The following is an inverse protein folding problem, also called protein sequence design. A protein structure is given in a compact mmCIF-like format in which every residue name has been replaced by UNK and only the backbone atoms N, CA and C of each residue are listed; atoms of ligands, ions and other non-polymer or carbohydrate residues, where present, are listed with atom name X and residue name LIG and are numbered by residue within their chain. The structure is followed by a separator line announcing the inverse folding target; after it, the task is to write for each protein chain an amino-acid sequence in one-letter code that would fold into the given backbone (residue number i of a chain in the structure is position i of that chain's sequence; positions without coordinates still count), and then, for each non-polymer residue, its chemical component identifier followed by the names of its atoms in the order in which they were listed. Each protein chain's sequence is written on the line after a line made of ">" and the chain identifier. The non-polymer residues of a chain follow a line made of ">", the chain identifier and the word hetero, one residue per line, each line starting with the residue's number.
data_IF_746548266479
#
_entry.id   IF_746548266479
#
_cell.length_a   1.000
_cell.length_b   1.000
_cell.length_c   1.000
_cell.angle_alpha   90.00
_cell.angle_beta   90.00
_cell.angle_gamma   90.00
#
_symmetry.space_group_name_H-M   'P 1'
#
loop_
_entity.id
_entity.type
_entity.pdbx_description
1 polymer ?
#
# COMPACT_ATOMS: atom_id res chain seq x y z
N UNK A 1 2.69 -2.69 -0.59
CA UNK A 1 3.04 -3.17 1.05
C UNK A 1 2.25 -4.15 0.73
N UNK A 2 0.60 -4.04 0.57
CA UNK A 2 -0.38 -5.16 0.85
C UNK A 2 -0.24 -6.24 -0.55
N UNK A 3 -0.07 -5.40 -1.76
CA UNK A 3 0.12 -6.24 -3.05
C UNK A 3 1.38 -7.05 -2.95
N UNK A 4 2.71 -6.82 -2.32
CA UNK A 4 3.64 -7.72 -2.21
C UNK A 4 3.44 -9.00 -1.63
N UNK A 5 2.16 -8.24 -0.07
CA UNK A 5 1.79 -9.75 0.57
C UNK A 5 0.65 -10.69 0.13
N UNK A 6 0.33 -10.15 -0.71
CA UNK A 6 -0.66 -10.62 -1.92
C UNK A 6 -0.73 -10.47 -3.46
N UNK A 7 0.37 -11.29 -4.08
CA UNK A 7 0.46 -10.59 -5.64
C UNK A 7 -1.02 -11.01 -6.29
N UNK A 8 -1.84 -12.49 -5.92
CA UNK A 8 -2.69 -12.15 -6.96
C UNK A 8 -3.75 -11.72 -6.63
N UNK A 9 -4.15 -10.59 -5.56
CA UNK A 9 -4.95 -9.75 -5.99
C UNK A 9 -4.50 -8.63 -6.22
N UNK A 10 -2.84 -8.17 -6.56
CA UNK A 10 -2.50 -7.03 -6.41
C UNK A 10 -3.09 -5.67 -7.16
N UNK A 11 -4.02 -6.29 -8.33
CA UNK A 11 -5.32 -5.41 -9.00
C UNK A 11 -6.45 -4.75 -7.81
N UNK A 12 -6.99 -5.39 -7.18
CA UNK A 12 -7.43 -4.90 -6.26
C UNK A 12 -7.51 -4.27 -5.27
N UNK A 13 -6.81 -4.72 -4.99
CA UNK A 13 -5.99 -3.76 -3.87
C UNK A 13 -5.53 -2.64 -4.14
N UNK A 14 -4.93 -2.49 -5.15
CA UNK A 14 -4.00 -1.26 -5.73
C UNK A 14 -5.19 -0.48 -6.20
N UNK A 15 -6.27 -0.97 -6.91
CA UNK A 15 -7.68 -0.01 -7.48
C UNK A 15 -8.11 0.56 -6.08
N UNK A 16 -8.55 -0.30 -5.17
CA UNK A 16 -8.69 0.21 -3.54
C UNK A 16 -7.84 1.32 -2.61
N UNK A 17 -5.95 1.19 -3.39
CA UNK A 17 -5.98 2.65 -2.46
C UNK A 17 -6.18 3.88 -3.22
N UNK A 18 -6.43 3.54 -4.52
CA UNK A 18 -6.65 4.78 -5.44
C UNK A 18 -7.83 4.85 -5.24
N UNK A 19 -8.81 4.36 -4.89
CA UNK A 19 -10.17 5.21 -4.33
C UNK A 19 -10.38 5.58 -3.35
N UNK A 20 -9.69 5.35 -1.89
CA UNK A 20 -9.49 5.88 -0.95
C UNK A 20 -9.02 7.28 -1.09
N UNK A 21 -8.42 7.20 -2.11
CA UNK A 21 -7.27 9.28 -2.58
C UNK A 21 -8.46 9.47 -3.09
N UNK A 22 -9.43 9.17 -3.82
CA UNK A 22 -10.73 9.90 -4.68
C UNK A 22 -11.53 10.03 -3.92
N UNK A 23 -11.93 9.26 -2.61
CA UNK A 23 -13.13 9.14 -1.83
C UNK A 23 -12.85 10.57 -0.86
N UNK A 24 -11.57 11.11 -0.70
CA UNK A 24 -11.06 12.58 -0.08
C UNK A 24 -11.60 13.58 -1.02
N UNK A 25 -11.47 13.62 -2.18
CA UNK A 25 -11.58 14.60 -3.15
C UNK A 25 -13.11 14.72 -3.28
N UNK A 26 -13.97 13.82 -3.10
CA UNK A 26 -15.33 13.86 -3.60
C UNK A 26 -15.98 13.93 -1.98
N UNK A 27 -14.93 13.84 -1.21
CA UNK A 27 -15.94 14.57 0.48
C UNK A 27 -15.58 15.48 0.68
N UNK A 28 -14.85 16.25 -0.25
CA UNK A 28 -13.84 18.04 -0.15
C UNK A 28 -12.79 17.95 0.67
N UNK A 29 -12.09 17.09 1.07
CA UNK A 29 -11.35 17.15 2.24
C UNK A 29 -9.56 17.55 1.53
N UNK A 30 -9.62 16.72 0.48
CA UNK A 30 -8.18 16.78 -0.44
C UNK A 30 -8.42 18.08 -1.90
N UNK A 31 -7.66 18.21 -2.53
CA UNK A 31 -7.67 18.54 -3.81
C UNK A 31 -7.25 17.14 -4.44
N UNK A 32 -7.49 17.53 -6.01
CA UNK A 32 -6.78 16.10 -6.52
C UNK A 32 -5.25 16.04 -6.63
N UNK A 33 -4.91 17.64 -6.57
CA UNK A 33 -3.24 17.79 -6.73
C UNK A 33 -2.75 17.39 -5.63
N UNK A 34 -3.28 17.36 -4.13
CA UNK A 34 -2.58 16.92 -2.65
C UNK A 34 -2.70 15.50 -3.02
N UNK A 35 -4.16 14.50 -3.73
CA UNK A 35 -3.73 13.23 -3.79
C UNK A 35 -2.95 12.84 -5.09
N UNK A 36 -3.05 13.77 -5.37
CA UNK A 36 -1.92 12.99 -6.89
C UNK A 36 -0.31 13.08 -6.11
N UNK A 37 -0.26 14.04 -5.46
CA UNK A 37 1.31 14.05 -5.23
C UNK A 37 1.71 13.00 -3.68
N UNK A 38 0.39 12.68 -3.08
CA UNK A 38 0.89 11.86 -1.94
C UNK A 38 0.81 10.77 -2.23
N UNK A 39 0.52 10.20 -3.12
CA UNK A 39 0.46 9.01 -4.28
C UNK A 39 2.17 8.65 -4.62
N UNK A 40 2.63 10.09 -4.58
CA UNK A 40 4.31 9.94 -5.40
C UNK A 40 5.00 9.60 -3.68
N UNK A 41 4.81 10.26 -2.74
CA UNK A 41 5.44 10.51 -1.27
C UNK A 41 5.30 8.72 -1.18
N UNK A 42 3.97 8.17 -0.83
CA UNK A 42 3.28 7.32 -0.63
C UNK A 42 4.70 6.11 -0.84
N UNK A 43 4.66 5.94 -2.62
CA UNK A 43 5.30 5.40 -3.01
C UNK A 43 7.13 5.43 -3.12
N UNK A 44 7.17 6.61 -2.40
CA UNK A 44 9.41 6.88 -2.07
C UNK A 44 9.21 6.61 -0.79
N UNK A 45 8.31 6.61 -0.08
CA UNK A 45 8.53 5.91 1.58
C UNK A 45 8.58 4.62 1.57
N UNK A 46 7.85 3.76 0.89
CA UNK A 46 7.62 2.33 0.63
C UNK A 46 8.95 2.13 -0.05
N UNK A 47 9.70 2.62 -0.81
CA UNK A 47 10.63 2.37 -1.43
C UNK A 47 12.01 2.45 -0.23
N UNK A 48 12.00 3.62 0.81
CA UNK A 48 12.84 3.88 1.85
C UNK A 48 12.96 2.68 2.97
N UNK A 49 11.42 2.21 3.14
CA UNK A 49 10.73 1.17 4.34
C UNK A 49 11.58 -0.21 3.79
N UNK A 50 12.03 -0.56 2.42
CA UNK A 50 12.89 -1.79 2.00
C UNK A 50 13.95 -1.68 2.38
N UNK A 51 15.00 -0.47 2.73
CA UNK A 51 16.13 -0.35 3.28
C UNK A 51 16.03 -0.46 4.64
N UNK A 52 14.92 -0.70 5.13
CA UNK A 52 15.27 -0.83 6.83
C UNK A 52 15.32 -2.40 7.62
N UNK A 53 15.89 -3.14 7.86
CA UNK A 53 15.96 -4.53 8.57
C UNK A 53 14.64 -4.43 9.31
N UNK A 54 14.26 -3.96 10.74
CA UNK A 54 13.19 -4.02 10.87
C UNK A 54 11.93 -4.32 10.22
N UNK A 55 11.53 -3.48 9.60
CA UNK A 55 10.44 -3.45 8.43
C UNK A 55 10.36 -5.08 7.41
N UNK A 56 11.77 -5.03 7.06
CA UNK A 56 11.57 -6.03 6.21
C UNK A 56 11.75 -7.66 7.22
N UNK A 57 12.22 -7.42 8.06
CA UNK A 57 11.51 -9.16 9.26
C UNK A 57 10.21 -8.57 9.54
N UNK A 58 9.57 -7.84 9.66
CA UNK A 58 7.96 -8.02 9.71
C UNK A 58 7.63 -8.33 8.78
N UNK A 59 7.83 -7.58 7.74
CA UNK A 59 7.22 -8.14 6.23
C UNK A 59 7.69 -9.36 5.99
N UNK A 60 8.41 -10.13 6.46
CA UNK A 60 8.46 -11.35 6.19
C UNK A 60 7.45 -12.01 6.90
N UNK A 61 7.42 -11.70 8.00
CA UNK A 61 6.67 -12.39 9.11
C UNK A 61 4.98 -12.25 9.03
N UNK A 62 4.59 -11.07 8.31
CA UNK A 62 3.36 -10.87 7.56
C UNK A 62 2.75 -12.04 6.25
N UNK A 63 4.20 -11.71 5.48
CA UNK A 63 3.97 -13.11 4.17
C UNK A 63 3.89 -14.88 5.01
N UNK A 64 4.55 -14.62 5.56
CA UNK A 64 4.38 -16.26 6.10
C UNK A 64 3.39 -16.35 6.95
N UNK A 65 2.69 -15.84 7.36
CA UNK A 65 1.32 -15.54 8.19
C UNK A 65 0.28 -15.79 7.39
N UNK A 66 0.03 -14.85 6.11
CA UNK A 66 -0.65 -14.71 4.69
C UNK A 66 -0.48 -16.24 4.27
N UNK A 67 0.46 -16.41 3.98
CA UNK A 67 0.39 -18.09 3.26
C UNK A 67 0.42 -19.09 4.30
N UNK A 68 0.23 -19.16 5.50
CA UNK A 68 -0.45 -20.29 6.16
C UNK A 68 -1.96 -20.00 6.15
N UNK A 69 -2.72 -18.89 6.09
CA UNK A 69 -3.94 -18.82 6.00
C UNK A 69 -4.43 -18.63 4.46
N UNK A 70 -4.06 -19.69 3.32
CA UNK A 70 -4.06 -19.71 2.26
C UNK A 70 -4.01 -21.12 2.27
N UNK A 71 -3.70 -21.55 3.53
CA UNK A 71 -3.80 -23.66 3.50
C UNK A 71 -5.34 -23.70 3.87
#
# INVERSE_FOLDING_TARGET
>A
MLAEINPQRQNEILKRGYELGESRVICGYHWQSDVDAARIVGSAVVATLHTNPAFQQQLQKAKDEFAKRQK
#
